data_IF_778768099027
#
_entry.id   IF_778768099027
#
_cell.length_a   1.000
_cell.length_b   1.000
_cell.length_c   1.000
_cell.angle_alpha   90.00
_cell.angle_beta   90.00
_cell.angle_gamma   90.00
#
_symmetry.space_group_name_H-M   'P 1'
#
loop_
_entity.id
_entity.type
_entity.pdbx_description
1 polymer ?
#
# COMPACT_ATOMS: atom_id res chain seq x y z
N UNK A 1 7.72 -16.93 7.01
CA UNK A 1 7.77 -15.53 8.10
C UNK A 1 8.94 -15.81 8.73
N UNK A 2 9.64 -14.54 9.41
CA UNK A 2 10.11 -14.64 10.66
C UNK A 2 10.57 -15.16 11.67
N UNK A 3 9.18 -14.48 12.19
CA UNK A 3 8.70 -14.87 13.57
C UNK A 3 7.53 -16.24 13.50
N UNK A 4 7.46 -16.42 14.72
CA UNK A 4 6.25 -17.59 15.06
C UNK A 4 4.96 -16.99 14.48
N UNK A 5 4.30 -17.60 13.88
CA UNK A 5 2.56 -17.37 13.90
C UNK A 5 2.28 -17.33 15.10
N UNK A 6 0.98 -16.39 15.11
CA UNK A 6 0.31 -15.72 16.16
C UNK A 6 -0.60 -17.24 16.41
N UNK A 7 -0.83 -17.39 17.41
CA UNK A 7 -2.38 -17.95 18.09
C UNK A 7 -2.93 -17.48 18.86
N UNK A 8 -3.91 -18.19 19.60
CA UNK A 8 -4.38 -17.46 20.83
C UNK A 8 -4.01 -18.08 22.09
N UNK A 9 -3.20 -19.63 21.63
CA UNK A 9 -2.54 -20.37 22.99
C UNK A 9 -1.21 -19.32 22.97
N UNK A 10 -0.59 -19.38 22.48
CA UNK A 10 0.56 -18.56 22.37
C UNK A 10 0.60 -17.14 22.86
N UNK A 11 -0.61 -15.95 22.59
CA UNK A 11 -0.61 -15.05 23.28
C UNK A 11 -1.84 -14.52 23.06
N UNK A 12 -2.75 -14.43 24.57
CA UNK A 12 -4.27 -14.06 24.08
C UNK A 12 -4.22 -12.70 24.11
N UNK A 13 -5.22 -12.38 22.96
CA UNK A 13 -5.46 -10.96 23.00
C UNK A 13 -7.29 -10.29 23.34
N UNK A 14 -7.52 -9.66 23.37
CA UNK A 14 -8.55 -8.71 23.82
C UNK A 14 -9.64 -9.62 22.94
N UNK A 15 -10.70 -10.45 22.66
CA UNK A 15 -11.67 -10.70 21.98
C UNK A 15 -12.12 -9.75 21.51
N UNK A 16 -12.43 -8.44 21.64
CA UNK A 16 -13.05 -7.60 20.51
C UNK A 16 -11.88 -6.95 19.78
N UNK A 17 -11.17 -7.05 19.97
CA UNK A 17 -9.89 -6.28 19.05
C UNK A 17 -9.86 -7.63 18.07
N UNK A 18 -9.60 -9.09 18.28
CA UNK A 18 -9.76 -9.85 17.04
C UNK A 18 -10.93 -9.86 16.57
N UNK A 19 -12.09 -9.74 16.76
CA UNK A 19 -13.47 -10.17 16.19
C UNK A 19 -13.38 -8.05 15.47
N UNK A 20 -12.73 -7.09 15.61
CA UNK A 20 -12.98 -6.13 15.09
C UNK A 20 -12.00 -6.49 14.02
N UNK A 21 -10.88 -7.20 14.11
CA UNK A 21 -10.37 -7.33 12.49
C UNK A 21 -10.91 -8.57 11.86
N UNK A 22 -11.31 -10.10 12.30
CA UNK A 22 -12.18 -10.43 11.51
C UNK A 22 -13.50 -9.96 10.60
N UNK A 23 -14.02 -9.14 11.97
CA UNK A 23 -15.32 -8.66 10.93
C UNK A 23 -15.00 -7.66 9.60
N UNK A 24 -13.86 -7.22 9.95
CA UNK A 24 -13.01 -6.42 8.44
C UNK A 24 -12.54 -7.06 7.41
N UNK A 25 -12.22 -8.57 7.71
CA UNK A 25 -11.73 -9.43 6.88
C UNK A 25 -12.65 -10.25 6.65
N UNK A 26 -13.75 -10.65 7.01
CA UNK A 26 -14.32 -11.38 6.15
C UNK A 26 -14.58 -12.36 7.01
N UNK A 27 -14.18 -13.05 8.19
CA UNK A 27 -13.96 -14.07 8.86
C UNK A 27 -12.87 -14.66 9.05
N UNK A 28 -11.66 -14.58 8.37
CA UNK A 28 -10.14 -15.03 8.08
C UNK A 28 -8.97 -13.62 8.53
N UNK A 29 -8.45 -14.23 9.67
CA UNK A 29 -7.17 -13.40 10.34
C UNK A 29 -6.29 -13.66 8.25
N UNK A 30 -5.69 -12.69 8.13
CA UNK A 30 -4.60 -13.29 7.36
C UNK A 30 -2.84 -12.88 8.07
N UNK A 31 -1.81 -13.31 7.21
CA UNK A 31 -0.42 -13.05 7.70
C UNK A 31 -0.27 -11.96 8.34
N UNK A 32 -0.47 -10.69 7.83
CA UNK A 32 -0.24 -9.69 8.80
C UNK A 32 -0.83 -9.54 9.93
N UNK A 33 -2.44 -9.77 9.85
CA UNK A 33 -3.19 -9.80 11.11
C UNK A 33 -2.68 -10.37 12.11
N UNK A 34 -1.95 -11.84 12.13
CA UNK A 34 -1.15 -12.78 12.74
C UNK A 34 -0.04 -12.04 13.62
N UNK A 35 0.79 -11.33 12.59
CA UNK A 35 2.05 -10.47 12.94
C UNK A 35 1.59 -9.23 14.07
N UNK A 36 0.84 -8.83 13.68
CA UNK A 36 0.50 -7.37 14.55
C UNK A 36 0.18 -7.86 15.88
N UNK A 37 -1.08 -9.02 15.95
CA UNK A 37 -1.59 -9.52 17.04
C UNK A 37 -0.55 -9.98 17.94
N UNK A 38 0.71 -9.79 17.89
CA UNK A 38 1.62 -10.31 18.60
C UNK A 38 1.49 -8.89 20.04
N UNK A 39 1.35 -7.71 19.18
CA UNK A 39 1.06 -6.36 19.71
C UNK A 39 -0.17 -5.72 20.19
N UNK A 40 -0.91 -5.64 20.89
CA UNK A 40 -2.24 -5.19 21.19
C UNK A 40 -2.53 -3.69 20.69
N UNK A 41 -1.28 -2.83 21.28
CA UNK A 41 -1.58 -1.74 20.84
C UNK A 41 -1.09 -1.32 19.25
N UNK A 42 -0.09 -1.94 18.65
CA UNK A 42 -0.21 -1.59 17.40
C UNK A 42 -0.69 -2.68 16.87
N UNK A 43 -2.16 -3.51 16.98
CA UNK A 43 -2.91 -4.26 16.51
C UNK A 43 -4.08 -3.06 16.34
N UNK A 44 -4.43 -2.53 17.04
CA UNK A 44 -5.55 -1.78 17.36
C UNK A 44 -5.41 -0.73 16.82
N UNK A 45 -4.72 0.48 16.75
CA UNK A 45 -3.89 1.44 15.82
C UNK A 45 -4.10 1.39 14.43
N UNK A 46 -3.45 -0.15 14.07
CA UNK A 46 -3.40 -0.39 12.83
C UNK A 46 -4.64 -0.55 11.84
N UNK A 47 -5.88 -1.18 12.90
CA UNK A 47 -7.06 -1.77 12.46
C UNK A 47 -7.66 -0.69 11.90
N UNK A 48 -7.81 0.54 12.84
CA UNK A 48 -8.75 1.80 12.70
C UNK A 48 -7.32 2.77 11.45
N UNK A 49 -6.57 3.02 11.82
CA UNK A 49 -6.00 3.83 10.64
C UNK A 49 -6.01 3.10 9.24
N UNK A 50 -5.66 1.92 9.11
CA UNK A 50 -5.35 1.14 7.80
C UNK A 50 -7.39 1.13 7.16
N UNK A 51 -7.99 0.86 8.11
CA UNK A 51 -9.75 0.98 7.83
C UNK A 51 -9.68 2.61 6.80
N UNK A 52 -9.20 3.40 7.96
CA UNK A 52 -9.44 4.85 7.49
C UNK A 52 -9.12 5.25 5.66
N UNK A 53 -7.28 4.64 5.45
CA UNK A 53 -7.13 5.26 4.57
C UNK A 53 -7.45 4.09 3.75
N UNK A 54 -8.09 3.03 3.63
CA UNK A 54 -8.45 2.01 2.24
C UNK A 54 -10.14 2.61 2.09
N UNK A 55 -10.93 3.14 2.94
CA UNK A 55 -12.60 3.09 2.54
C UNK A 55 -12.64 4.40 3.09
N UNK A 56 -11.61 5.82 3.68
CA UNK A 56 -12.45 6.96 4.07
C UNK A 56 -11.89 7.59 3.60
N UNK A 57 -10.80 7.37 2.35
CA UNK A 57 -10.57 8.65 1.62
C UNK A 57 -11.55 8.90 0.57
N UNK A 58 -11.39 10.35 -0.20
CA UNK A 58 -11.81 11.13 -1.18
C UNK A 58 -11.28 10.82 -2.85
N UNK A 59 -9.89 10.89 -2.16
CA UNK A 59 -8.92 10.81 -3.54
C UNK A 59 -9.12 9.78 -4.41
N UNK A 60 -9.25 9.07 -5.68
CA UNK A 60 -9.47 8.12 -6.50
C UNK A 60 -8.99 7.19 -6.13
N UNK A 61 -9.41 5.94 -5.81
CA UNK A 61 -9.25 4.72 -5.45
C UNK A 61 -8.03 4.28 -6.48
N UNK A 62 -8.46 4.11 -7.53
CA UNK A 62 -7.44 3.28 -8.68
C UNK A 62 -6.50 3.96 -8.72
N UNK A 63 -5.98 5.76 -8.04
CA UNK A 63 -4.40 5.86 -8.57
C UNK A 63 -3.99 5.99 -6.86
N UNK A 64 -5.03 5.58 -5.65
CA UNK A 64 -4.32 5.50 -4.41
C UNK A 64 -3.59 4.02 -4.82
N UNK A 65 -4.73 2.88 -5.22
CA UNK A 65 -4.01 1.56 -5.70
C UNK A 65 -2.65 1.57 -6.45
N UNK A 66 -2.49 2.19 -7.39
CA UNK A 66 -1.55 2.26 -8.81
C UNK A 66 0.04 3.04 -7.52
N UNK A 67 -0.70 3.68 -6.59
CA UNK A 67 0.62 4.13 -5.97
C UNK A 67 1.55 3.38 -4.77
N UNK A 68 0.44 2.46 -4.33
CA UNK A 68 0.46 1.43 -3.28
C UNK A 68 1.45 -0.16 -4.38
N UNK A 69 0.64 -0.58 -5.46
CA UNK A 69 1.51 -1.09 -6.61
C UNK A 69 2.65 -0.76 -6.44
N UNK A 70 2.72 1.04 -7.04
CA UNK A 70 4.60 0.90 -6.72
C UNK A 70 5.17 1.07 -5.77
N UNK A 71 4.70 1.45 -4.94
CA UNK A 71 5.73 0.98 -3.52
C UNK A 71 5.52 -0.36 -2.78
N UNK A 72 5.14 -0.92 -3.74
CA UNK A 72 4.91 -2.63 -3.33
C UNK A 72 6.35 -3.54 -4.62
N UNK A 73 6.03 -3.23 -5.35
CA UNK A 73 6.98 -3.28 -6.50
C UNK A 73 8.50 -2.81 -6.04
N UNK A 74 8.91 -1.29 -5.79
CA UNK A 74 9.74 -0.88 -5.80
C UNK A 74 10.74 -1.23 -4.39
N UNK A 75 9.93 -2.05 -3.21
CA UNK A 75 10.54 -2.26 -1.94
C UNK A 75 10.27 -3.64 -2.19
N UNK A 76 10.04 -4.35 -2.90
CA UNK A 76 9.88 -5.88 -3.39
C UNK A 76 9.02 -6.52 -2.26
N UNK A 77 8.04 -5.79 -1.55
CA UNK A 77 6.55 -6.39 -0.92
C UNK A 77 6.02 -6.93 -1.60
N UNK A 78 6.56 -8.32 -2.16
CA UNK A 78 5.48 -9.19 -2.69
C UNK A 78 4.16 -9.62 -2.09
N UNK A 79 4.21 -10.12 -0.95
CA UNK A 79 2.72 -9.77 -0.16
C UNK A 79 1.87 -8.58 -0.33
N UNK A 80 1.96 -7.12 -0.70
CA UNK A 80 1.46 -6.57 -0.27
C UNK A 80 1.13 -6.68 -1.60
N UNK A 81 2.11 -6.39 -3.05
CA UNK A 81 1.48 -6.47 -4.86
C UNK A 81 0.53 -7.49 -4.72
N UNK A 82 0.32 -8.68 -4.27
CA UNK A 82 -0.72 -10.06 -4.74
C UNK A 82 -1.92 -9.18 -3.80
N UNK A 83 -1.93 -8.38 -2.97
CA UNK A 83 -3.86 -8.13 -2.12
C UNK A 83 -3.59 -6.60 -2.75
N UNK A 84 -2.75 -6.08 -3.70
CA UNK A 84 -3.24 -4.26 -4.10
C UNK A 84 -3.57 -4.39 -5.48
N UNK A 85 -2.86 -5.25 -6.59
CA UNK A 85 -3.10 -5.27 -7.85
C UNK A 85 -4.47 -5.78 -8.11
N UNK A 86 -5.16 -7.09 -7.68
CA UNK A 86 -6.61 -7.08 -7.54
C UNK A 86 -7.11 -6.13 -7.18
N UNK A 87 -7.20 -5.54 -5.96
CA UNK A 87 -7.55 -4.13 -5.90
C UNK A 87 -7.85 -2.96 -6.81
N UNK A 88 -6.45 -2.54 -7.38
CA UNK A 88 -6.29 -1.52 -8.66
C UNK A 88 -7.33 -2.33 -9.69
N UNK A 89 -7.20 -3.32 -10.18
CA UNK A 89 -7.97 -3.75 -11.31
C UNK A 89 -9.24 -3.39 -10.88
N UNK A 90 -10.04 -4.06 -9.79
CA UNK A 90 -11.20 -3.67 -9.32
C UNK A 90 -11.41 -2.24 -9.10
N UNK A 91 -10.48 -1.40 -8.84
CA UNK A 91 -10.97 0.13 -9.23
C UNK A 91 -10.82 0.96 -10.49
N UNK A 92 -11.35 0.32 -11.43
CA UNK A 92 -10.93 0.33 -12.67
C UNK A 92 -9.73 0.31 -13.49
N UNK A 93 -8.54 0.33 -13.44
CA UNK A 93 -7.29 -0.17 -13.30
C UNK A 93 -7.42 -1.08 -14.30
N UNK A 94 -6.24 -1.22 -15.37
CA UNK A 94 -5.83 -2.48 -16.38
C UNK A 94 -4.53 -3.07 -16.09
N UNK A 95 -4.72 -4.13 -16.67
CA UNK A 95 -3.87 -4.57 -16.67
C UNK A 95 -2.11 -4.43 -17.58
N UNK A 96 -2.55 -3.63 -18.63
CA UNK A 96 -1.88 -2.91 -19.44
C UNK A 96 -1.06 -1.87 -18.37
N UNK A 97 -1.41 -1.37 -17.60
CA UNK A 97 -1.65 -0.27 -16.22
C UNK A 97 -0.05 -0.43 -15.83
N UNK A 98 -0.54 -2.34 -15.08
CA UNK A 98 0.77 -2.92 -13.96
C UNK A 98 1.78 -3.48 -14.75
N UNK A 99 1.58 -4.10 -16.45
CA UNK A 99 2.81 -4.61 -17.13
C UNK A 99 3.40 -3.33 -17.22
N UNK A 100 2.76 -2.11 -17.56
CA UNK A 100 3.98 -1.12 -17.95
C UNK A 100 3.99 -0.01 -16.21
N UNK A 101 3.64 -0.49 -15.09
CA UNK A 101 4.55 -0.39 -13.85
C UNK A 101 5.24 -1.17 -13.80
N UNK A 102 5.39 -2.53 -13.83
CA UNK A 102 6.68 -3.56 -13.95
C UNK A 102 7.39 -2.89 -14.83
N UNK A 103 7.27 -2.58 -15.86
CA UNK A 103 8.60 -2.11 -16.94
C UNK A 103 8.67 -0.91 -16.25
N UNK A 104 8.24 0.05 -15.41
CA UNK A 104 9.22 1.31 -15.33
C UNK A 104 9.86 1.42 -14.05
N UNK A 105 9.73 -0.37 -13.14
CA UNK A 105 10.19 -0.17 -11.58
C UNK A 105 11.14 -1.05 -12.41
N UNK A 106 11.94 -1.51 -13.66
CA UNK A 106 12.55 -2.34 -13.75
C UNK A 106 13.72 -1.65 -14.47
N UNK A 107 12.99 -0.34 -14.71
CA UNK A 107 14.19 0.88 -15.98
C UNK A 107 15.01 1.54 -14.81
N UNK A 108 16.05 2.03 -15.61
CA UNK A 108 17.06 2.87 -15.01
C UNK A 108 16.55 3.94 -14.01
N UNK A 109 17.59 3.98 -12.98
CA UNK A 109 16.78 5.29 -12.61
C UNK A 109 16.86 6.61 -13.23
N UNK A 110 15.85 7.42 -12.75
CA UNK A 110 15.60 8.29 -13.97
C UNK A 110 14.19 8.02 -15.20
N UNK A 111 14.04 7.14 -15.22
CA UNK A 111 13.49 6.48 -16.17
C UNK A 111 11.44 7.58 -15.76
N UNK A 112 10.76 7.36 -16.68
CA UNK A 112 9.18 8.11 -16.95
C UNK A 112 8.81 6.88 -17.01
N UNK A 113 7.31 6.73 -16.12
CA UNK A 113 6.94 6.37 -16.88
C UNK A 113 5.79 6.41 -18.51
N UNK A 114 5.62 5.46 -19.11
CA UNK A 114 5.19 5.14 -20.55
C UNK A 114 4.32 4.51 -20.85
N UNK A 115 3.77 4.44 -21.92
CA UNK A 115 2.64 3.05 -22.42
C UNK A 115 1.42 3.67 -21.86
N UNK A 116 1.12 2.72 -21.57
CA UNK A 116 -0.13 2.52 -20.78
C UNK A 116 -0.74 3.52 -19.59
N UNK A 117 0.40 3.64 -18.88
CA UNK A 117 0.37 4.70 -17.90
C UNK A 117 0.70 6.68 -18.92
N UNK A 118 -0.37 7.03 -18.63
CA UNK A 118 -0.36 8.58 -19.06
C UNK A 118 -1.17 8.92 -17.93
N UNK A 119 -0.95 10.57 -18.52
CA UNK A 119 -1.93 11.39 -17.26
C UNK A 119 -1.52 11.10 -15.81
N UNK A 120 -2.71 11.03 -15.08
CA UNK A 120 -2.63 10.79 -13.63
C UNK A 120 -1.87 10.17 -13.29
N UNK A 121 -2.02 8.86 -14.07
CA UNK A 121 -1.46 7.78 -13.50
C UNK A 121 0.08 7.69 -13.44
N UNK A 122 0.52 7.90 -14.75
CA UNK A 122 1.97 8.30 -14.76
C UNK A 122 2.49 9.18 -13.65
N UNK A 123 1.66 10.54 -13.44
CA UNK A 123 2.02 11.38 -12.41
C UNK A 123 2.30 10.98 -10.72
N UNK A 124 1.02 10.22 -10.37
CA UNK A 124 1.27 8.90 -9.21
C UNK A 124 2.06 8.61 -9.05
N UNK A 125 2.33 7.49 -10.48
CA UNK A 125 3.76 6.61 -10.11
C UNK A 125 5.13 7.67 -9.80
N UNK A 126 5.42 8.15 -10.80
CA UNK A 126 6.46 9.15 -10.54
C UNK A 126 6.58 9.84 -9.09
N UNK A 127 5.64 10.15 -8.41
CA UNK A 127 5.60 10.36 -7.38
C UNK A 127 5.84 9.81 -6.01
N UNK A 128 5.01 8.64 -6.17
CA UNK A 128 5.36 7.39 -5.01
C UNK A 128 6.86 6.85 -5.43
N UNK A 129 7.13 7.19 -6.54
CA UNK A 129 8.40 6.61 -7.40
C UNK A 129 9.94 7.13 -6.17
N UNK A 130 9.84 8.57 -6.30
CA UNK A 130 10.54 9.83 -5.47
C UNK A 130 10.23 9.35 -4.08
N UNK A 131 9.20 9.35 -3.49
CA UNK A 131 8.43 9.36 -2.23
C UNK A 131 9.40 8.00 -1.53
N UNK A 132 9.61 6.55 -2.10
CA UNK A 132 9.73 6.03 -1.83
C UNK A 132 11.34 5.25 -2.07
N UNK A 133 11.89 5.67 -3.12
CA UNK A 133 13.46 6.18 -3.46
C UNK A 133 14.27 6.85 -2.54
N UNK A 134 13.67 8.21 -3.01
CA UNK A 134 14.63 9.06 -2.22
C UNK A 134 13.60 9.90 -1.16
N UNK A 135 12.55 9.66 -0.47
CA UNK A 135 11.75 10.20 0.86
C UNK A 135 11.56 11.58 -0.12
N UNK A 136 11.97 12.28 -0.18
CA UNK A 136 12.36 13.65 -0.52
C UNK A 136 11.51 13.57 -2.61
N UNK A 137 10.17 14.59 -2.82
CA UNK A 137 9.94 14.81 -3.76
C UNK A 137 10.52 15.78 -4.52
N UNK A 138 10.69 15.91 -5.55
CA UNK A 138 11.38 17.41 -6.51
C UNK A 138 9.65 18.50 -6.37
N UNK A 139 10.65 19.17 -6.38
CA UNK A 139 9.81 20.76 -6.23
C UNK A 139 8.75 20.87 -7.33
N UNK A 140 9.35 20.47 -8.35
CA UNK A 140 8.76 20.34 -10.07
C UNK A 140 7.30 19.48 -10.12
N UNK A 141 7.97 17.97 -9.92
CA UNK A 141 7.14 17.31 -9.53
C UNK A 141 5.84 17.54 -8.59
N UNK A 142 5.86 18.19 -7.47
CA UNK A 142 4.79 18.09 -6.61
C UNK A 142 4.44 19.09 -6.83
N UNK A 143 4.94 20.10 -7.62
CA UNK A 143 3.96 21.23 -8.34
C UNK A 143 2.86 20.86 -9.57
N UNK A 144 3.67 20.12 -10.22
CA UNK A 144 2.26 19.23 -10.94
C UNK A 144 1.36 18.73 -10.47
N UNK A 145 1.57 18.06 -9.12
CA UNK A 145 0.49 16.96 -7.94
C UNK A 145 -0.19 18.41 -8.01
N UNK A 146 0.11 19.34 -7.48
CA UNK A 146 -1.01 20.24 -6.95
C UNK A 146 -1.78 21.20 -8.11
N UNK A 147 -0.91 21.21 -9.66
CA UNK A 147 -2.08 21.85 -10.45
C UNK A 147 -3.19 20.71 -10.77
N UNK A 148 -2.57 19.85 -10.76
CA UNK A 148 -3.87 18.93 -10.79
C UNK A 148 -4.59 17.89 -10.12
N UNK A 149 -4.23 18.23 -8.64
CA UNK A 149 -5.00 17.45 -7.51
C UNK A 149 -5.25 18.42 -6.59
N UNK A 150 -6.61 18.87 -6.36
CA UNK A 150 -7.09 19.82 -5.00
C UNK A 150 -6.12 19.25 -3.57
N UNK A 151 -5.87 19.77 -2.72
CA UNK A 151 -4.91 19.80 -1.37
C UNK A 151 -5.49 18.30 -0.77
N UNK A 152 -6.62 18.23 -0.72
CA UNK A 152 -7.07 16.97 0.04
C UNK A 152 -6.39 16.18 -0.72
N UNK A 153 -7.02 16.00 -1.72
CA UNK A 153 -6.50 14.68 -3.07
C UNK A 153 -4.97 14.92 -3.13
N UNK A 154 -4.35 15.46 -2.58
CA UNK A 154 -2.33 15.76 -2.85
C UNK A 154 -2.45 14.68 -1.40
N UNK A 155 -2.80 15.73 0.02
CA UNK A 155 -2.46 14.85 1.23
C UNK A 155 -3.10 13.28 1.29
N UNK A 156 -4.01 12.51 0.37
CA UNK A 156 -4.62 11.42 0.97
C UNK A 156 -3.51 10.52 -0.25
N UNK A 157 -3.27 10.81 -1.22
CA UNK A 157 -2.41 10.01 -2.31
C UNK A 157 -1.38 10.03 -1.46
N UNK A 158 -0.81 11.67 -1.00
CA UNK A 158 0.44 11.00 -0.53
C UNK A 158 0.66 10.41 1.15
N UNK A 159 -0.64 10.30 2.25
CA UNK A 159 -0.72 9.47 3.24
C UNK A 159 -0.90 8.21 3.03
N UNK A 160 -1.54 7.44 1.59
CA UNK A 160 -1.51 6.39 1.08
C UNK A 160 -0.40 6.29 0.67
N UNK A 161 0.33 6.78 0.02
CA UNK A 161 1.71 5.93 -0.48
C UNK A 161 2.62 6.07 0.68
N UNK A 162 2.68 6.55 1.68
CA UNK A 162 3.52 7.07 2.87
C UNK A 162 3.17 5.90 3.81
N UNK A 163 1.63 5.79 4.10
CA UNK A 163 1.47 4.24 4.55
C UNK A 163 1.62 2.97 4.23
N UNK A 164 1.91 2.94 3.12
CA UNK A 164 2.46 1.81 2.39
C UNK A 164 4.04 0.96 2.17
N UNK A 165 4.50 2.51 2.14
CA UNK A 165 5.77 2.52 2.65
C UNK A 165 6.17 2.02 3.84
N UNK A 166 5.24 2.50 4.90
CA UNK A 166 5.36 1.63 6.18
C UNK A 166 4.94 0.10 6.42
N UNK A 167 3.82 -0.26 5.58
CA UNK A 167 3.48 -1.49 5.75
C UNK A 167 4.26 -2.48 5.08
N UNK A 168 5.12 -1.88 3.51
CA UNK A 168 5.83 -2.70 3.01
C UNK A 168 7.31 -2.84 3.59
N UNK A 169 7.64 -1.86 4.64
CA UNK A 169 8.74 -2.14 5.41
C UNK A 169 8.43 -3.57 6.49
N UNK A 170 7.53 -3.17 7.44
CA UNK A 170 7.05 -4.41 8.37
C UNK A 170 6.65 -5.54 7.77
N UNK A 171 6.44 -5.51 6.51
CA UNK A 171 6.28 -7.13 5.68
C UNK A 171 7.08 -7.58 5.45
N UNK A 172 8.36 -7.02 5.13
CA UNK A 172 9.67 -7.68 4.54
C UNK A 172 10.83 -7.81 5.51
N UNK A 173 10.68 -6.66 6.53
CA UNK A 173 11.50 -6.99 7.70
C UNK A 173 11.03 -8.42 8.40
N UNK A 174 9.65 -8.27 8.57
CA UNK A 174 9.16 -9.96 9.15
C UNK A 174 9.39 -11.14 8.73
N UNK A 175 9.45 -10.84 6.91
CA UNK A 175 9.52 -11.87 6.13
C UNK A 175 7.86 -12.13 5.85
N UNK A 176 6.76 -11.10 6.02
CA UNK A 176 5.46 -12.14 5.67
C UNK A 176 5.38 -12.59 4.58
N UNK A 177 4.74 -13.75 4.53
CA UNK A 177 4.41 -14.30 3.24
C UNK A 177 2.80 -14.24 2.94
N UNK A 178 2.69 -14.72 1.75
CA UNK A 178 1.37 -14.66 1.48
C UNK A 178 0.55 -15.91 2.25
N UNK A 179 -1.04 -15.66 1.97
CA UNK A 179 -1.41 -17.23 2.34
C UNK A 179 -1.00 -18.23 1.63
N UNK A 180 -1.35 -19.70 2.30
CA UNK A 180 -1.37 -20.83 1.30
C UNK A 180 -2.71 -21.06 0.63
#
# INVERSE_FOLDING_TARGET
MRLPDWTPERKAQPQDLVDAILARRGGTLINLDRMLLWSEPLARGWNVYLKNVRTGLSASRKLRELGICTVALLTGAHYEYLHHAPDFLAAGGTQAELDALAAFVAAPAGAVPAGALAGDAALVVQYAAQMTRDVKVDDALFARMRERFDTTEVVEITSAIATYNMVARFLVALGVTPEA
#
